data_IF_014960374885
#
_entry.id   IF_014960374885
#
_cell.length_a   1.000
_cell.length_b   1.000
_cell.length_c   1.000
_cell.angle_alpha   90.00
_cell.angle_beta   90.00
_cell.angle_gamma   90.00
#
_symmetry.space_group_name_H-M   'P 1'
#
loop_
_entity.id
_entity.type
_entity.pdbx_description
1 polymer ?
#
# COMPACT_ATOMS: atom_id res chain seq x y z
N UNK A 1 54.77 -32.31 10.99
CA UNK A 1 54.46 -33.10 11.94
C UNK A 1 55.57 -33.66 12.62
N UNK A 2 57.17 -33.65 11.74
CA UNK A 2 58.52 -34.05 11.60
C UNK A 2 59.59 -33.72 12.88
N UNK A 3 59.16 -32.32 13.41
CA UNK A 3 60.15 -31.76 13.67
C UNK A 3 60.08 -31.74 15.69
N UNK A 4 58.51 -31.51 15.69
CA UNK A 4 58.15 -31.87 17.33
C UNK A 4 58.23 -33.36 17.76
N UNK A 5 58.95 -34.04 17.23
CA UNK A 5 58.89 -35.69 17.69
C UNK A 5 60.36 -36.12 18.10
N UNK A 6 61.54 -35.19 17.32
CA UNK A 6 62.71 -35.14 17.68
C UNK A 6 63.33 -34.41 18.65
N UNK A 7 62.18 -33.26 18.91
CA UNK A 7 62.40 -32.84 19.94
C UNK A 7 62.35 -33.48 21.76
N UNK A 8 60.89 -33.98 21.18
CA UNK A 8 60.51 -34.73 22.39
C UNK A 8 61.34 -36.56 23.13
N UNK A 9 62.06 -36.30 22.18
CA UNK A 9 63.27 -37.60 21.84
C UNK A 9 64.51 -37.15 22.42
N UNK A 10 65.03 -35.88 23.11
CA UNK A 10 65.84 -35.07 23.32
C UNK A 10 66.04 -34.93 24.53
N UNK A 11 64.92 -34.33 25.13
CA UNK A 11 64.45 -33.74 26.67
C UNK A 11 64.88 -35.34 27.11
N UNK A 12 64.98 -36.81 27.29
CA UNK A 12 65.45 -37.81 28.17
C UNK A 12 66.41 -37.81 27.66
N UNK A 13 67.09 -37.79 26.81
CA UNK A 13 68.13 -37.98 26.14
C UNK A 13 69.65 -36.79 27.02
N UNK A 14 68.92 -35.71 26.99
CA UNK A 14 70.35 -34.92 27.95
C UNK A 14 70.18 -34.72 29.43
N UNK A 15 68.83 -35.51 30.24
CA UNK A 15 68.70 -36.17 31.19
C UNK A 15 69.63 -37.33 31.56
N UNK A 16 69.84 -38.22 30.27
CA UNK A 16 70.23 -39.33 30.32
C UNK A 16 72.04 -38.87 30.56
N UNK A 17 72.24 -37.88 29.72
CA UNK A 17 73.66 -37.75 29.62
C UNK A 17 74.17 -36.75 30.77
N UNK A 18 73.24 -35.91 30.99
CA UNK A 18 73.92 -35.25 32.80
C UNK A 18 73.77 -36.41 33.91
N UNK A 19 72.93 -37.35 33.89
CA UNK A 19 73.04 -38.57 34.62
C UNK A 19 74.00 -39.87 34.62
N UNK A 20 74.45 -39.90 33.15
CA UNK A 20 75.67 -40.37 32.81
C UNK A 20 77.15 -39.79 33.60
N UNK A 21 76.95 -38.17 33.23
CA UNK A 21 78.51 -37.43 33.65
C UNK A 21 78.28 -37.60 35.70
N UNK A 22 77.02 -38.19 36.01
CA UNK A 22 76.60 -38.53 37.50
C UNK A 22 77.83 -39.92 37.79
N UNK A 23 77.34 -40.90 36.75
CA UNK A 23 77.41 -42.36 37.12
C UNK A 23 79.03 -42.29 36.67
N UNK A 24 79.87 -41.98 36.07
CA UNK A 24 80.89 -42.04 35.40
C UNK A 24 82.03 -41.71 36.66
N UNK A 25 81.46 -41.21 38.03
CA UNK A 25 82.19 -40.81 38.88
C UNK A 25 82.44 -41.38 40.69
N UNK A 26 82.04 -42.48 39.96
CA UNK A 26 82.57 -43.59 41.18
C UNK A 26 84.46 -44.40 41.44
N UNK A 27 85.04 -43.57 42.24
CA UNK A 27 86.56 -43.78 42.12
C UNK A 27 86.47 -42.73 43.52
N UNK A 28 87.26 -43.16 44.59
CA UNK A 28 87.75 -42.19 45.82
C UNK A 28 88.20 -41.19 45.40
N UNK A 29 88.32 -40.22 44.89
CA UNK A 29 89.04 -38.98 44.44
C UNK A 29 87.80 -38.48 43.75
N UNK A 30 86.99 -37.27 44.49
CA UNK A 30 85.58 -36.14 44.97
C UNK A 30 86.44 -35.41 43.13
N UNK A 31 85.61 -34.83 42.06
CA UNK A 31 85.71 -33.79 41.27
C UNK A 31 84.07 -33.03 42.15
N UNK A 32 84.72 -31.99 42.79
CA UNK A 32 83.87 -31.19 43.40
C UNK A 32 83.03 -30.78 42.33
N UNK A 33 81.82 -30.68 42.17
CA UNK A 33 81.09 -29.87 41.01
C UNK A 33 81.18 -28.50 40.66
N UNK A 34 82.60 -28.16 39.85
CA UNK A 34 82.94 -26.53 40.42
C UNK A 34 81.75 -26.04 40.01
N UNK A 35 82.03 -24.63 40.66
CA UNK A 35 80.78 -23.38 40.88
C UNK A 35 80.37 -23.04 39.24
N UNK A 36 81.09 -23.32 38.41
CA UNK A 36 80.70 -23.32 37.04
C UNK A 36 80.17 -24.08 36.83
N UNK A 37 80.19 -25.36 37.01
CA UNK A 37 78.87 -27.00 36.64
C UNK A 37 77.36 -26.57 37.08
N UNK A 38 77.89 -25.61 38.38
CA UNK A 38 76.21 -25.69 39.12
C UNK A 38 75.60 -24.69 38.78
N UNK A 39 76.21 -23.23 38.65
CA UNK A 39 75.81 -22.72 37.83
C UNK A 39 74.95 -22.44 36.48
N UNK A 40 75.62 -23.54 35.31
CA UNK A 40 75.46 -23.74 34.64
C UNK A 40 74.18 -24.88 34.22
N UNK A 41 74.12 -25.46 35.32
CA UNK A 41 72.83 -26.11 35.67
C UNK A 41 71.51 -25.17 35.80
N UNK A 42 72.01 -24.66 36.75
CA UNK A 42 70.73 -23.66 37.37
C UNK A 42 70.31 -23.01 36.07
N UNK A 43 71.83 -21.75 35.40
CA UNK A 43 70.69 -21.52 33.95
C UNK A 43 70.46 -22.29 33.13
N UNK A 44 70.66 -23.53 32.97
CA UNK A 44 70.10 -24.66 31.50
C UNK A 44 68.08 -24.71 32.43
N UNK A 45 68.43 -24.86 33.49
CA UNK A 45 67.46 -24.70 34.21
C UNK A 45 66.35 -24.08 34.45
N UNK A 46 66.71 -22.32 34.30
CA UNK A 46 66.57 -21.41 34.11
C UNK A 46 65.70 -20.97 32.53
N UNK A 47 66.11 -21.42 31.46
CA UNK A 47 66.38 -21.41 29.94
C UNK A 47 64.80 -22.12 29.97
N UNK A 48 65.21 -23.69 30.36
CA UNK A 48 64.18 -24.08 29.96
C UNK A 48 62.73 -24.25 30.77
N UNK A 49 62.31 -23.24 31.60
CA UNK A 49 61.14 -22.98 31.96
C UNK A 49 60.91 -21.39 31.40
N UNK A 50 61.87 -20.58 31.28
CA UNK A 50 61.61 -19.65 29.99
C UNK A 50 61.25 -19.95 28.91
N UNK A 51 61.50 -20.90 28.20
CA UNK A 51 61.28 -21.33 26.63
C UNK A 51 59.47 -22.35 26.72
N UNK A 52 59.26 -23.18 27.93
CA UNK A 52 57.99 -23.45 27.89
C UNK A 52 56.72 -22.34 28.59
N UNK A 53 57.36 -21.23 28.91
CA UNK A 53 56.74 -20.24 29.06
C UNK A 53 55.99 -19.48 27.73
N UNK A 54 57.58 -19.30 27.08
CA UNK A 54 57.53 -18.94 25.73
C UNK A 54 56.82 -19.49 24.69
N UNK A 55 56.77 -21.03 24.81
CA UNK A 55 56.14 -21.97 23.92
C UNK A 55 54.33 -21.45 24.30
N UNK A 56 53.65 -21.53 25.72
CA UNK A 56 52.77 -21.20 25.93
C UNK A 56 52.53 -20.03 25.39
N UNK A 57 53.25 -19.02 26.22
CA UNK A 57 52.49 -17.88 25.38
C UNK A 57 52.43 -17.62 23.89
N UNK A 58 53.11 -18.30 22.83
CA UNK A 58 53.07 -18.25 21.04
C UNK A 58 51.85 -18.95 21.08
N UNK A 59 51.66 -20.12 21.73
CA UNK A 59 50.54 -20.91 21.56
C UNK A 59 49.14 -20.10 21.88
N UNK A 60 48.97 -19.10 22.89
CA UNK A 60 47.86 -18.34 23.20
C UNK A 60 47.82 -17.13 22.54
N UNK A 61 49.17 -16.44 21.75
CA UNK A 61 48.91 -15.51 20.44
C UNK A 61 48.39 -16.29 19.65
N UNK A 62 48.60 -16.82 18.86
CA UNK A 62 48.27 -18.04 17.65
C UNK A 62 46.92 -18.48 17.46
N UNK A 63 46.32 -18.82 19.12
CA UNK A 63 45.03 -18.96 19.42
C UNK A 63 43.93 -17.54 19.51
N UNK A 64 44.54 -16.51 19.47
CA UNK A 64 43.94 -15.07 19.32
C UNK A 64 44.30 -14.41 18.18
N UNK A 65 45.41 -15.12 17.10
CA UNK A 65 45.56 -14.42 15.92
C UNK A 65 44.64 -15.54 14.86
N UNK A 66 43.84 -16.40 15.65
CA UNK A 66 42.64 -16.83 14.69
C UNK A 66 41.15 -16.42 14.59
N UNK A 67 41.56 -14.89 14.33
CA UNK A 67 40.62 -13.95 13.50
C UNK A 67 39.00 -14.26 13.91
N UNK A 68 38.86 -14.47 14.96
CA UNK A 68 36.95 -15.08 15.33
C UNK A 68 36.32 -14.01 15.67
N UNK A 69 36.71 -12.62 15.73
CA UNK A 69 36.11 -11.59 15.76
C UNK A 69 35.95 -10.76 14.79
N UNK A 70 36.70 -10.65 13.51
CA UNK A 70 36.83 -10.76 12.10
C UNK A 70 35.93 -11.34 11.36
N UNK A 71 36.05 -12.46 11.50
CA UNK A 71 35.12 -13.42 10.77
C UNK A 71 33.87 -13.70 11.22
N UNK A 72 33.66 -13.43 12.73
CA UNK A 72 32.26 -12.69 12.57
C UNK A 72 31.28 -11.79 12.26
N UNK A 73 32.41 -10.55 12.21
CA UNK A 73 31.96 -9.35 11.22
C UNK A 73 31.65 -9.67 10.09
N UNK A 74 32.58 -10.22 9.33
CA UNK A 74 32.43 -10.24 7.86
C UNK A 74 31.29 -11.36 7.45
N UNK A 75 31.00 -12.28 8.57
CA UNK A 75 29.96 -12.91 8.04
C UNK A 75 28.70 -12.07 8.53
N UNK A 76 28.74 -11.81 10.09
CA UNK A 76 27.14 -10.89 9.83
C UNK A 76 27.05 -9.46 8.60
N UNK A 77 28.05 -8.86 8.07
CA UNK A 77 27.92 -7.90 7.76
C UNK A 77 28.33 -8.59 5.66
N UNK A 78 27.82 -9.81 5.67
CA UNK A 78 27.70 -10.54 4.66
C UNK A 78 26.14 -11.22 4.77
N UNK A 79 25.73 -11.44 5.36
CA UNK A 79 24.34 -11.59 6.01
C UNK A 79 23.57 -10.60 5.60
N UNK A 80 24.19 -8.94 6.54
CA UNK A 80 23.43 -8.30 6.29
C UNK A 80 23.44 -7.37 4.68
N UNK A 81 24.24 -7.90 3.87
CA UNK A 81 24.37 -7.10 2.32
C UNK A 81 22.87 -8.08 1.66
N UNK A 82 23.21 -9.81 1.98
CA UNK A 82 21.94 -10.56 1.44
C UNK A 82 20.63 -9.78 1.68
N UNK A 83 20.72 -9.64 3.06
CA UNK A 83 19.26 -8.45 3.59
C UNK A 83 18.67 -7.74 2.79
N UNK A 84 19.83 -6.66 2.35
CA UNK A 84 19.49 -5.34 1.42
C UNK A 84 19.49 -5.77 -0.17
N UNK A 85 20.10 -6.73 -0.14
CA UNK A 85 20.24 -7.13 -1.81
C UNK A 85 18.40 -7.88 -2.16
N UNK A 86 17.88 -8.73 -0.95
CA UNK A 86 16.59 -8.90 -0.87
C UNK A 86 15.31 -8.03 -0.44
N UNK A 87 15.49 -7.00 -0.10
CA UNK A 87 14.92 -5.71 0.31
C UNK A 87 14.97 -5.16 -1.45
N UNK A 88 15.84 -4.93 -1.35
CA UNK A 88 16.13 -4.13 -3.03
C UNK A 88 15.24 -5.05 -3.99
N UNK A 89 15.15 -6.23 -4.22
CA UNK A 89 14.88 -7.10 -4.80
C UNK A 89 12.57 -6.40 -4.69
N UNK A 90 12.31 -6.56 -3.63
CA UNK A 90 11.25 -6.35 -3.23
C UNK A 90 10.71 -5.30 -3.55
N UNK A 91 11.79 -4.29 -3.49
CA UNK A 91 11.56 -2.98 -3.92
C UNK A 91 11.31 -2.42 -5.11
N UNK A 92 11.69 -3.10 -5.86
CA UNK A 92 11.74 -3.50 -7.38
C UNK A 92 10.75 -4.27 -7.78
N UNK A 93 9.88 -4.83 -7.13
CA UNK A 93 8.76 -5.47 -7.49
C UNK A 93 7.63 -4.88 -7.30
N UNK A 94 7.51 -4.48 -6.09
CA UNK A 94 6.55 -3.40 -5.43
C UNK A 94 6.62 -1.84 -6.52
N UNK A 95 7.81 -1.38 -6.80
CA UNK A 95 7.83 -0.43 -8.02
C UNK A 95 7.15 -0.66 -9.57
N UNK A 96 7.12 -2.40 -9.44
CA UNK A 96 6.96 -2.84 -10.85
C UNK A 96 5.45 -2.98 -10.86
N UNK A 97 4.97 -3.06 -9.79
CA UNK A 97 3.55 -3.12 -9.74
C UNK A 97 2.61 -1.94 -9.48
N UNK A 98 3.29 -0.87 -8.99
CA UNK A 98 3.36 0.51 -8.93
C UNK A 98 2.69 1.16 -10.29
N UNK A 99 4.35 0.86 -11.21
CA UNK A 99 4.01 1.39 -12.44
C UNK A 99 2.86 0.66 -13.14
N UNK A 100 2.68 -0.66 -12.80
CA UNK A 100 1.37 -1.07 -14.06
C UNK A 100 -0.12 -0.82 -13.65
N UNK A 101 -0.34 -0.53 -12.00
CA UNK A 101 -1.25 0.44 -11.97
C UNK A 101 -1.42 1.76 -12.11
N UNK A 102 -0.46 2.24 -12.50
CA UNK A 102 -0.50 3.70 -12.83
C UNK A 102 -0.66 3.43 -14.35
N UNK A 103 -0.19 2.59 -15.37
CA UNK A 103 -0.48 2.65 -16.47
C UNK A 103 -1.71 2.14 -17.03
N UNK A 104 -2.48 1.25 -15.76
CA UNK A 104 -4.14 0.92 -15.89
C UNK A 104 -4.92 2.45 -15.83
N UNK A 105 -4.69 3.30 -14.58
CA UNK A 105 -5.25 4.14 -14.45
C UNK A 105 -5.12 5.34 -15.66
N UNK A 106 -3.89 5.29 -16.36
CA UNK A 106 -3.90 6.09 -17.45
C UNK A 106 -4.65 5.67 -18.40
N UNK A 107 -4.75 4.41 -18.97
CA UNK A 107 -5.36 4.28 -19.93
C UNK A 107 -6.79 4.28 -19.35
N UNK A 108 -7.53 4.08 -18.39
CA UNK A 108 -8.97 4.40 -17.94
C UNK A 108 -9.30 5.97 -17.80
N UNK A 109 -7.95 6.69 -17.79
CA UNK A 109 -8.81 8.14 -18.36
C UNK A 109 -8.50 8.82 -19.24
N UNK A 110 -7.97 7.69 -20.24
CA UNK A 110 -8.14 8.28 -21.45
C UNK A 110 -9.13 7.63 -22.01
N UNK A 111 -9.72 6.37 -21.55
CA UNK A 111 -11.14 5.75 -22.02
C UNK A 111 -12.24 6.54 -21.89
N UNK A 112 -11.93 7.32 -20.46
CA UNK A 112 -13.43 8.12 -20.22
C UNK A 112 -13.49 9.20 -20.62
N UNK A 113 -11.99 10.15 -20.69
CA UNK A 113 -11.94 11.26 -21.87
C UNK A 113 -12.53 11.03 -23.22
N UNK A 114 -11.88 10.04 -24.08
CA UNK A 114 -12.75 9.98 -25.14
C UNK A 114 -14.78 9.21 -25.34
N UNK A 115 -14.46 9.04 -24.59
CA UNK A 115 -16.17 8.57 -24.11
C UNK A 115 -17.14 10.05 -23.83
N UNK A 116 -16.24 10.77 -23.04
CA UNK A 116 -17.21 12.05 -22.60
C UNK A 116 -16.92 12.79 -24.29
N UNK A 117 -16.16 12.64 -24.88
CA UNK A 117 -15.76 13.64 -26.06
C UNK A 117 -17.25 13.09 -26.94
N UNK A 118 -17.28 12.00 -27.07
CA UNK A 118 -18.25 11.00 -27.77
C UNK A 118 -19.63 11.49 -27.42
N UNK A 119 -19.76 11.61 -26.18
CA UNK A 119 -20.96 11.58 -25.25
C UNK A 119 -21.65 13.29 -25.69
N UNK A 120 -20.79 14.69 -25.25
CA UNK A 120 -20.88 15.68 -25.91
C UNK A 120 -20.42 16.27 -27.08
N UNK A 121 -20.60 15.04 -28.28
CA UNK A 121 -20.41 15.07 -29.88
C UNK A 121 -22.24 14.48 -30.08
N UNK A 122 -22.54 13.63 -29.28
CA UNK A 122 -24.08 12.87 -29.23
C UNK A 122 -24.93 14.38 -29.02
N UNK A 123 -25.02 14.94 -27.82
CA UNK A 123 -25.75 16.14 -27.01
C UNK A 123 -25.71 17.16 -28.39
N UNK A 124 -24.89 17.48 -28.68
CA UNK A 124 -24.85 18.14 -30.01
C UNK A 124 -25.62 17.90 -30.95
N UNK A 125 -25.75 16.36 -31.55
CA UNK A 125 -26.59 16.07 -32.74
C UNK A 125 -27.74 15.80 -31.97
N UNK A 126 -28.14 15.38 -30.67
CA UNK A 126 -29.08 15.37 -30.18
C UNK A 126 -29.96 16.79 -30.25
N UNK A 127 -29.33 17.82 -29.77
CA UNK A 127 -29.80 19.45 -29.71
C UNK A 127 -30.35 19.53 -31.18
N UNK A 128 -29.71 19.59 -32.21
CA UNK A 128 -29.79 20.26 -33.70
C UNK A 128 -30.83 18.89 -33.96
N UNK A 129 -31.13 17.99 -33.73
CA UNK A 129 -32.59 17.19 -34.26
C UNK A 129 -33.62 17.69 -33.34
N UNK A 130 -33.28 18.28 -32.13
CA UNK A 130 -34.86 19.18 -31.63
C UNK A 130 -34.89 20.68 -32.23
N UNK A 131 -33.74 20.76 -32.48
CA UNK A 131 -33.84 21.95 -33.73
C UNK A 131 -35.27 21.72 -35.14
N UNK A 132 -34.16 20.60 -35.84
CA UNK A 132 -35.30 20.31 -37.10
C UNK A 132 -36.50 19.88 -36.57
N UNK A 133 -36.80 19.40 -35.18
CA UNK A 133 -38.31 19.10 -35.13
C UNK A 133 -39.33 20.16 -34.87
N UNK A 134 -38.56 20.87 -34.03
CA UNK A 134 -39.09 21.99 -33.82
C UNK A 134 -39.88 23.10 -34.73
N UNK A 135 -38.72 22.91 -35.50
CA UNK A 135 -39.26 23.93 -37.19
C UNK A 135 -40.49 22.73 -37.63
N UNK A 136 -40.66 21.66 -38.08
CA UNK A 136 -41.60 21.14 -38.86
C UNK A 136 -42.28 20.85 -37.82
N UNK A 137 -42.56 20.54 -37.23
CA UNK A 137 -43.73 21.51 -35.48
C UNK A 137 -44.30 22.98 -36.17
N UNK A 138 -43.81 23.86 -36.32
CA UNK A 138 -44.19 24.80 -36.83
C UNK A 138 -44.88 24.89 -38.51
N UNK A 139 -44.32 24.28 -38.74
CA UNK A 139 -44.41 24.30 -40.04
C UNK A 139 -45.84 23.57 -40.61
N UNK A 140 -45.99 22.29 -39.67
CA UNK A 140 -47.04 21.56 -39.67
C UNK A 140 -48.37 22.56 -38.63
N UNK A 141 -48.33 23.30 -37.79
CA UNK A 141 -49.35 23.91 -37.50
C UNK A 141 -49.53 25.07 -38.37
N UNK A 142 -48.36 25.41 -39.01
CA UNK A 142 -49.33 26.66 -40.18
C UNK A 142 -49.75 26.03 -41.52
N UNK A 143 -49.55 24.81 -41.38
CA UNK A 143 -50.29 24.02 -42.78
C UNK A 143 -51.73 23.83 -41.97
N UNK A 144 -51.73 23.38 -40.67
CA UNK A 144 -53.12 22.96 -39.85
C UNK A 144 -53.89 24.29 -40.03
N UNK A 145 -53.42 25.28 -39.46
CA UNK A 145 -54.16 26.35 -39.45
C UNK A 145 -54.59 27.14 -41.09
N UNK A 146 -53.69 26.80 -41.80
CA UNK A 146 -54.24 27.25 -43.66
C UNK A 146 -55.18 26.17 -44.06
N UNK A 147 -55.14 24.94 -43.27
CA UNK A 147 -56.50 24.21 -43.40
C UNK A 147 -57.62 24.15 -43.17
N UNK A 148 -57.61 24.48 -41.88
CA UNK A 148 -59.02 25.07 -41.15
C UNK A 148 -59.32 26.41 -41.55
N UNK A 149 -58.77 27.20 -42.13
CA UNK A 149 -59.15 28.61 -42.65
C UNK A 149 -60.21 27.56 -44.12
N UNK A 150 -59.18 27.01 -44.85
CA UNK A 150 -59.58 26.64 -46.08
C UNK A 150 -60.98 25.94 -46.02
N UNK A 151 -61.05 25.06 -44.79
CA UNK A 151 -62.44 24.67 -44.29
C UNK A 151 -63.77 25.47 -44.37
N UNK A 152 -63.35 26.47 -43.28
CA UNK A 152 -64.28 27.43 -42.32
C UNK A 152 -64.91 28.21 -44.45
N UNK A 153 -63.92 28.62 -45.02
CA UNK A 153 -64.07 28.61 -46.41
C UNK A 153 -65.17 27.66 -46.93
N UNK A 154 -65.19 27.11 -46.83
CA UNK A 154 -66.06 25.87 -47.67
C UNK A 154 -67.10 25.77 -46.98
N UNK A 155 -67.52 25.51 -45.63
CA UNK A 155 -68.36 25.71 -44.67
C UNK A 155 -69.34 27.31 -44.89
N UNK A 156 -69.16 27.92 -45.70
CA UNK A 156 -70.10 28.90 -46.06
C UNK A 156 -70.74 29.07 -47.71
N UNK A 157 -70.68 27.71 -48.06
CA UNK A 157 -71.57 27.46 -49.39
C UNK A 157 -72.56 26.57 -48.45
N UNK A 158 -73.80 26.47 -48.43
CA UNK A 158 -75.51 26.40 -48.14
C UNK A 158 -75.24 24.73 -48.98
N UNK A 159 -75.44 23.14 -47.90
CA UNK A 159 -75.32 22.42 -48.37
C UNK A 159 -76.89 21.79 -46.90
N UNK A 160 -77.65 21.41 -47.50
CA UNK A 160 -78.49 20.84 -46.84
C UNK A 160 -77.89 19.13 -46.30
N UNK A 161 -79.09 19.27 -45.16
CA UNK A 161 -78.39 18.13 -44.09
C UNK A 161 -79.30 17.10 -44.83
N UNK A 162 -78.78 15.67 -44.62
CA UNK A 162 -79.95 15.10 -43.94
C UNK A 162 -79.39 14.04 -42.44
N UNK A 163 -80.30 13.69 -41.76
CA UNK A 163 -79.85 13.29 -39.89
C UNK A 163 -79.13 11.60 -40.12
N UNK A 164 -78.75 11.87 -38.39
CA UNK A 164 -77.98 11.00 -37.79
C UNK A 164 -78.85 9.83 -37.30
N UNK A 165 -78.45 8.62 -36.74
CA UNK A 165 -78.85 8.54 -34.76
C UNK A 165 -77.34 7.57 -34.56
N UNK A 166 -77.41 8.43 -33.23
CA UNK A 166 -76.46 7.18 -32.14
C UNK A 166 -75.48 6.80 -31.48
N UNK A 167 -75.13 7.08 -30.19
CA UNK A 167 -74.50 6.40 -29.05
C UNK A 167 -73.01 6.15 -29.30
N UNK A 168 -72.05 6.45 -28.39
CA UNK A 168 -72.05 6.16 -27.15
C UNK A 168 -71.13 6.89 -26.53
N UNK A 169 -71.36 7.42 -24.91
CA UNK A 169 -70.74 7.60 -24.33
C UNK A 169 -70.01 6.98 -23.24
N UNK A 170 -68.63 7.25 -23.04
CA UNK A 170 -68.25 6.94 -21.62
C UNK A 170 -67.38 8.15 -21.21
N UNK A 171 -67.99 7.92 -19.57
CA UNK A 171 -67.24 8.94 -18.84
C UNK A 171 -65.61 8.62 -18.45
N UNK A 172 -65.29 10.15 -17.65
CA UNK A 172 -64.38 9.43 -16.12
C UNK A 172 -62.82 9.28 -16.04
N UNK A 173 -61.94 9.59 -15.71
CA UNK A 173 -61.16 9.70 -14.72
C UNK A 173 -59.61 9.05 -14.41
N UNK A 174 -58.92 10.35 -14.18
CA UNK A 174 -57.45 9.73 -14.32
C UNK A 174 -56.61 8.44 -13.07
N UNK A 175 -55.87 8.48 -13.53
CA UNK A 175 -54.52 7.21 -12.37
C UNK A 175 -53.15 7.43 -13.00
N UNK A 176 -52.96 8.52 -12.10
CA UNK A 176 -51.56 8.19 -11.34
C UNK A 176 -50.60 7.22 -11.60
N UNK A 177 -49.48 7.89 -12.21
CA UNK A 177 -48.17 7.11 -12.07
C UNK A 177 -46.93 8.45 -12.16
N UNK A 178 -46.55 8.04 -10.73
CA UNK A 178 -45.13 8.38 -10.17
C UNK A 178 -44.55 9.67 -10.58
N UNK A 179 -43.87 10.62 -9.53
CA UNK A 179 -42.88 11.89 -10.23
C UNK A 179 -41.75 11.12 -10.01
N UNK A 180 -41.28 10.56 -11.17
CA UNK A 180 -39.88 10.78 -11.63
C UNK A 180 -38.91 12.03 -11.84
N UNK A 181 -38.27 12.54 -10.70
CA UNK A 181 -38.27 13.93 -10.47
C UNK A 181 -36.90 13.74 -11.98
N UNK A 182 -37.39 14.52 -12.82
CA UNK A 182 -36.38 15.03 -13.71
C UNK A 182 -36.47 16.47 -13.82
N UNK A 183 -35.71 17.40 -12.27
CA UNK A 183 -35.66 18.27 -12.21
C UNK A 183 -34.40 18.93 -13.42
N UNK A 184 -34.43 19.48 -14.98
CA UNK A 184 -33.62 19.65 -15.36
C UNK A 184 -32.56 21.22 -14.81
N UNK A 185 -31.62 20.97 -14.41
CA UNK A 185 -30.77 22.04 -13.52
C UNK A 185 -30.89 23.19 -14.61
N UNK A 186 -31.47 24.14 -13.47
CA UNK A 186 -31.27 25.46 -13.48
C UNK A 186 -29.96 25.82 -13.62
N UNK A 187 -29.15 26.63 -14.38
CA UNK A 187 -27.84 27.20 -14.46
C UNK A 187 -27.70 27.73 -13.00
N UNK A 188 -26.75 26.89 -12.29
CA UNK A 188 -25.72 27.55 -11.10
C UNK A 188 -26.06 26.49 -10.20
N UNK A 189 -26.41 25.14 -9.73
CA UNK A 189 -26.93 24.27 -8.85
C UNK A 189 -25.35 23.17 -9.00
N UNK A 190 -24.21 23.24 -8.61
CA UNK A 190 -23.21 21.80 -8.46
C UNK A 190 -24.26 20.61 -8.87
N UNK A 191 -23.99 19.93 -9.48
CA UNK A 191 -24.49 18.47 -9.14
C UNK A 191 -23.52 17.79 -8.12
N UNK A 192 -24.17 16.45 -7.98
CA UNK A 192 -23.61 16.01 -7.26
C UNK A 192 -22.39 15.67 -8.22
N UNK A 193 -22.67 15.05 -9.09
CA UNK A 193 -21.35 14.12 -9.87
C UNK A 193 -20.01 15.68 -9.63
N UNK A 194 -20.72 16.77 -10.18
CA UNK A 194 -19.99 18.62 -10.41
C UNK A 194 -18.85 18.19 -8.70
N UNK A 195 -19.32 18.08 -7.69
CA UNK A 195 -18.80 18.04 -6.34
C UNK A 195 -18.27 17.14 -5.90
N UNK A 196 -18.27 15.92 -6.50
CA UNK A 196 -17.70 14.89 -6.39
C UNK A 196 -16.11 15.15 -6.91
N UNK A 197 -16.18 15.12 -8.25
CA UNK A 197 -15.57 15.22 -9.31
C UNK A 197 -14.44 16.53 -9.15
N UNK A 198 -14.93 17.21 -8.07
CA UNK A 198 -14.04 18.43 -7.84
C UNK A 198 -13.40 18.15 -6.73
N UNK A 199 -13.95 17.35 -5.61
CA UNK A 199 -12.95 16.92 -4.42
C UNK A 199 -12.17 15.52 -4.67
N UNK A 200 -12.22 14.83 -5.44
CA UNK A 200 -11.28 13.95 -5.92
C UNK A 200 -10.20 14.17 -6.82
N UNK A 201 -10.39 15.24 -7.76
CA UNK A 201 -9.67 15.95 -8.42
C UNK A 201 -8.60 16.64 -7.40
N UNK A 202 -9.35 17.64 -6.20
CA UNK A 202 -8.07 18.19 -5.15
C UNK A 202 -7.68 16.80 -4.45
N UNK A 203 -8.12 15.84 -4.52
CA UNK A 203 -7.19 14.56 -3.78
C UNK A 203 -5.85 14.55 -4.94
N UNK A 204 -6.16 13.93 -5.81
CA UNK A 204 -5.17 13.86 -6.90
C UNK A 204 -3.97 14.95 -7.18
N UNK A 205 -4.84 16.38 -7.47
CA UNK A 205 -3.82 17.50 -7.43
C UNK A 205 -2.92 17.79 -5.53
N UNK A 206 -3.43 17.05 -4.61
CA UNK A 206 -2.98 16.62 -3.49
C UNK A 206 -3.21 18.41 -2.96
N UNK A 207 -4.56 18.99 -3.36
CA UNK A 207 -5.02 20.32 -3.14
C UNK A 207 -6.26 19.76 -1.71
N UNK A 208 -5.67 19.62 -0.81
CA UNK A 208 -6.41 18.89 0.67
C UNK A 208 -7.01 19.56 1.19
N UNK A 209 -7.16 20.93 0.88
CA UNK A 209 -8.58 22.12 1.63
C UNK A 209 -9.36 22.18 0.54
N UNK A 210 -9.16 22.30 -0.40
CA UNK A 210 -10.15 22.27 -1.44
C UNK A 210 -11.19 21.04 -1.84
N UNK A 211 -10.24 19.39 -1.54
CA UNK A 211 -10.99 18.98 -1.58
C UNK A 211 -11.47 18.50 -0.08
N UNK A 212 -11.19 18.68 0.63
CA UNK A 212 -12.11 17.97 2.22
C UNK A 212 -13.56 19.15 1.68
N UNK A 213 -13.22 20.74 1.47
CA UNK A 213 -14.55 21.41 1.25
C UNK A 213 -15.72 21.37 0.17
N UNK A 214 -15.28 19.93 -0.73
CA UNK A 214 -16.05 20.20 -1.65
C UNK A 214 -16.52 18.20 -1.18
N UNK A 215 -15.84 17.63 -1.14
CA UNK A 215 -16.40 16.27 -0.56
C UNK A 215 -17.38 16.24 0.51
N UNK A 216 -17.02 17.09 1.50
CA UNK A 216 -17.84 17.55 2.90
C UNK A 216 -19.27 18.41 2.11
N UNK A 217 -19.16 18.58 1.25
CA UNK A 217 -20.10 19.37 0.35
C UNK A 217 -21.27 18.64 -0.22
N UNK A 218 -20.54 17.72 -0.82
CA UNK A 218 -21.35 16.42 -1.78
C UNK A 218 -21.73 15.97 -0.72
N UNK A 219 -21.12 15.51 0.46
CA UNK A 219 -21.52 14.48 1.80
C UNK A 219 -23.19 15.31 2.59
N UNK A 220 -23.70 16.67 2.43
CA UNK A 220 -24.17 17.16 3.52
C UNK A 220 -25.27 17.35 2.36
N UNK A 221 -24.81 17.69 1.19
CA UNK A 221 -26.38 17.76 0.11
C UNK A 221 -26.28 16.44 -0.48
N UNK A 222 -25.98 15.49 0.19
CA UNK A 222 -26.45 14.33 -0.82
C UNK A 222 -25.64 12.55 -0.60
N UNK A 223 -26.28 12.59 0.82
CA UNK A 223 -25.80 11.50 1.88
C UNK A 223 -26.25 10.22 1.38
N UNK A 224 -27.38 10.40 0.99
CA UNK A 224 -27.62 9.17 0.30
C UNK A 224 -27.64 8.58 -1.31
N UNK A 225 -26.74 9.10 -1.83
CA UNK A 225 -26.29 9.18 -3.19
C UNK A 225 -25.18 7.85 -3.43
N UNK A 226 -25.23 7.89 -4.66
CA UNK A 226 -24.04 5.69 -4.72
C UNK A 226 -22.72 6.45 -4.67
N UNK A 227 -22.18 7.66 -4.85
CA UNK A 227 -20.92 7.92 -4.40
C UNK A 227 -20.66 8.49 -3.09
N UNK A 228 -21.53 8.61 -2.65
CA UNK A 228 -21.66 9.27 -0.67
C UNK A 228 -20.59 7.86 -0.19
N UNK A 229 -20.24 6.63 -0.17
CA UNK A 229 -19.42 5.99 0.30
C UNK A 229 -17.95 6.68 0.51
N UNK A 230 -18.06 6.53 -1.58
CA UNK A 230 -16.61 6.78 -1.99
C UNK A 230 -15.88 8.03 -1.84
N UNK A 231 -17.25 9.37 -1.64
CA UNK A 231 -16.86 10.78 -1.35
C UNK A 231 -16.36 10.58 0.30
N UNK A 232 -16.70 10.10 1.28
CA UNK A 232 -16.90 10.02 3.03
C UNK A 232 -15.76 9.43 2.96
N UNK A 233 -15.05 8.02 2.17
CA UNK A 233 -13.60 7.42 2.17
C UNK A 233 -12.25 8.32 1.62
N UNK A 234 -12.77 9.07 0.57
CA UNK A 234 -12.06 10.18 0.54
C UNK A 234 -11.89 11.31 0.96
N UNK A 235 -12.64 11.53 1.97
CA UNK A 235 -12.56 12.30 2.68
C UNK A 235 -11.58 11.87 4.02
N UNK A 236 -11.85 10.79 4.16
CA UNK A 236 -10.50 10.40 5.12
C UNK A 236 -9.41 10.10 4.73
N UNK A 237 -9.13 9.63 3.42
CA UNK A 237 -7.64 9.91 3.02
C UNK A 237 -7.37 11.24 2.89
N UNK A 238 -7.96 12.50 2.71
CA UNK A 238 -7.41 13.50 2.72
C UNK A 238 -7.14 13.74 4.13
N UNK A 239 -7.66 13.18 5.16
CA UNK A 239 -7.17 13.79 6.48
C UNK A 239 -6.40 12.85 6.74
N UNK A 240 -6.55 11.93 6.41
CA UNK A 240 -4.49 11.01 6.50
C UNK A 240 -3.80 11.05 5.96
N UNK A 241 -3.73 12.00 4.32
CA UNK A 241 -2.51 12.62 3.84
C UNK A 241 -2.31 14.48 4.51
N UNK A 242 -3.44 14.28 5.10
CA UNK A 242 -2.83 15.72 6.33
C UNK A 242 -2.17 15.52 7.74
N UNK A 243 -2.28 14.03 7.77
CA UNK A 243 -1.72 13.76 8.83
C UNK A 243 -2.27 13.76 10.38
N UNK A 244 -3.74 14.35 10.29
CA UNK A 244 -4.56 14.03 11.44
C UNK A 244 -5.53 12.76 11.34
N UNK A 245 -4.71 12.26 11.70
CA UNK A 245 -5.21 10.48 11.89
C UNK A 245 -6.60 10.45 12.61
N UNK A 246 -6.93 11.60 13.60
CA UNK A 246 -7.91 11.42 14.41
C UNK A 246 -9.07 11.59 13.53
N UNK A 247 -9.14 12.81 12.89
CA UNK A 247 -10.17 12.67 11.66
C UNK A 247 -10.68 11.73 10.47
N UNK A 248 -9.05 11.16 10.42
CA UNK A 248 -9.35 10.17 9.36
C UNK A 248 -9.92 9.45 10.20
N UNK A 249 -9.44 8.59 11.25
CA UNK A 249 -10.48 7.29 12.00
C UNK A 249 -11.63 8.16 11.79
N UNK A 250 -12.52 9.13 12.09
CA UNK A 250 -13.85 9.43 12.33
C UNK A 250 -14.15 9.52 11.02
N UNK A 251 -13.65 9.93 9.94
CA UNK A 251 -14.29 9.70 8.47
C UNK A 251 -14.15 8.23 8.13
N UNK A 252 -13.39 8.08 8.34
CA UNK A 252 -13.61 5.88 7.56
C UNK A 252 -14.60 5.35 8.73
N UNK A 253 -14.86 5.65 10.14
CA UNK A 253 -15.54 4.49 10.72
C UNK A 253 -17.11 5.27 10.33
N UNK A 254 -17.52 6.30 9.90
CA UNK A 254 -18.36 6.86 8.82
C UNK A 254 -18.84 6.29 7.99
N UNK A 255 -17.77 5.53 7.01
CA UNK A 255 -17.95 4.68 6.33
C UNK A 255 -18.71 3.29 6.59
N UNK A 256 -18.24 2.73 7.49
CA UNK A 256 -18.27 1.32 8.29
C UNK A 256 -19.64 1.49 8.38
N UNK A 257 -19.95 2.23 9.50
CA UNK A 257 -21.47 2.19 10.11
C UNK A 257 -22.42 2.71 9.16
N UNK A 258 -22.73 3.70 8.24
CA UNK A 258 -23.52 4.43 7.26
C UNK A 258 -23.49 3.65 6.39
N UNK A 259 -22.47 2.94 5.36
CA UNK A 259 -22.24 2.12 3.93
C UNK A 259 -21.67 0.84 4.18
N UNK A 260 -22.04 -0.07 4.97
CA UNK A 260 -21.23 -1.43 5.46
C UNK A 260 -20.97 -2.45 4.18
N UNK A 261 -21.96 -1.98 3.14
CA UNK A 261 -22.07 -3.02 2.23
C UNK A 261 -21.50 -1.98 0.57
N UNK A 262 -20.88 -1.17 0.88
CA UNK A 262 -19.65 -0.28 -0.44
C UNK A 262 -18.94 -0.33 -0.52
N UNK A 263 -18.40 -0.57 -1.85
CA UNK A 263 -16.91 -1.38 -2.39
C UNK A 263 -15.72 -0.83 -1.63
N UNK A 264 -15.94 0.63 -1.03
CA UNK A 264 -15.24 1.24 -0.19
C UNK A 264 -15.14 0.87 0.89
N UNK A 265 -16.10 0.00 1.75
CA UNK A 265 -16.20 -0.45 3.18
C UNK A 265 -14.78 -1.46 3.86
N UNK A 266 -14.36 -2.16 2.67
CA UNK A 266 -12.96 -2.55 3.24
C UNK A 266 -11.63 -1.75 3.41
N UNK A 267 -11.81 -1.12 2.27
CA UNK A 267 -10.78 -0.01 2.28
C UNK A 267 -10.94 0.94 3.39
N UNK A 268 -12.00 1.25 4.02
CA UNK A 268 -12.39 2.26 4.94
C UNK A 268 -11.73 1.73 6.51
N UNK A 269 -12.15 0.09 6.68
CA UNK A 269 -11.68 -0.31 7.58
C UNK A 269 -10.15 -0.41 7.76
N UNK A 270 -9.59 -0.96 6.66
CA UNK A 270 -7.87 -1.08 6.78
C UNK A 270 -7.13 0.33 6.73
N UNK A 271 -7.86 1.31 6.46
CA UNK A 271 -7.14 3.10 6.76
C UNK A 271 -7.90 3.29 8.10
N UNK A 272 -8.50 2.89 8.50
CA UNK A 272 -9.10 3.23 9.74
C UNK A 272 -8.01 2.64 10.98
N UNK A 273 -7.45 1.83 10.50
CA UNK A 273 -6.71 0.43 11.12
C UNK A 273 -5.07 1.09 11.17
N UNK A 274 -4.86 1.71 9.86
CA UNK A 274 -3.51 2.44 9.75
C UNK A 274 -3.20 3.67 10.30
N UNK A 275 -4.66 4.41 10.34
CA UNK A 275 -4.70 5.75 11.27
C UNK A 275 -4.44 5.60 12.74
N UNK A 276 -4.98 4.23 13.06
CA UNK A 276 -4.97 3.92 14.90
C UNK A 276 -3.30 3.95 14.80
N UNK A 277 -2.71 3.18 13.56
CA UNK A 277 -1.40 2.25 13.80
C UNK A 277 -0.16 3.88 14.18
N UNK A 278 -0.60 5.07 13.64
CA UNK A 278 -0.44 6.17 13.15
C UNK A 278 -0.49 7.04 14.45
N UNK A 279 -1.60 6.87 14.87
CA UNK A 279 -1.39 7.16 16.76
C UNK A 279 -0.84 6.29 17.82
N UNK A 280 0.06 5.53 16.88
CA UNK A 280 0.52 5.02 18.36
C UNK A 280 -0.81 3.66 19.25
N UNK A 281 -1.95 3.68 18.59
CA UNK A 281 -3.07 2.69 19.26
C UNK A 281 -3.14 1.34 18.45
N UNK A 282 -1.76 0.44 18.73
CA UNK A 282 -1.55 -0.92 17.92
C UNK A 282 -2.69 -1.52 18.38
N UNK A 283 -3.26 -1.71 19.43
CA UNK A 283 -3.94 -3.05 20.01
C UNK A 283 -5.64 -2.68 18.97
N UNK A 284 -5.91 -1.12 18.50
CA UNK A 284 -7.30 -0.84 17.93
C UNK A 284 -6.82 -1.46 16.34
N UNK A 285 -5.26 -0.59 15.82
CA UNK A 285 -4.90 -0.80 14.72
C UNK A 285 -4.98 -2.43 14.16
N UNK A 286 -4.30 -3.47 15.15
CA UNK A 286 -4.51 -4.91 15.39
C UNK A 286 -6.06 -5.49 15.40
N UNK A 287 -7.19 -4.86 15.94
CA UNK A 287 -8.44 -5.42 15.72
C UNK A 287 -9.04 -4.94 14.39
N UNK A 288 -8.66 -3.90 14.27
CA UNK A 288 -9.21 -3.11 12.40
C UNK A 288 -8.63 -4.11 10.90
N UNK A 289 -7.17 -4.21 11.74
CA UNK A 289 -6.62 -4.76 10.22
C UNK A 289 -7.29 -6.52 10.65
N UNK A 290 -7.57 -6.88 11.66
CA UNK A 290 -8.12 -8.25 11.81
C UNK A 290 -9.31 -8.68 11.35
N UNK A 291 -10.24 -6.96 11.70
CA UNK A 291 -11.79 -7.66 11.21
C UNK A 291 -11.52 -7.42 9.34
N UNK A 292 -10.54 -6.62 8.68
CA UNK A 292 -10.36 -6.71 7.23
C UNK A 292 -10.66 -8.15 6.79
N UNK A 293 -9.50 -9.01 7.53
CA UNK A 293 -9.56 -10.23 6.71
C UNK A 293 -10.50 -11.39 7.44
N UNK A 294 -11.34 -11.15 8.41
CA UNK A 294 -12.52 -11.50 8.59
C UNK A 294 -13.41 -11.40 7.88
N UNK A 295 -13.88 -10.33 7.73
CA UNK A 295 -15.25 -9.83 6.96
C UNK A 295 -14.71 -9.88 5.35
N UNK A 296 -13.60 -9.39 4.62
CA UNK A 296 -13.53 -9.42 3.79
C UNK A 296 -12.40 -10.44 3.02
N UNK A 297 -12.34 -12.26 3.44
CA UNK A 297 -11.67 -12.74 2.82
C UNK A 297 -11.43 -12.66 1.28
N UNK A 298 -9.84 -12.99 1.38
CA UNK A 298 -9.52 -12.93 -0.30
C UNK A 298 -9.58 -11.71 -0.97
N UNK A 299 -10.45 -10.68 -0.79
CA UNK A 299 -9.95 -9.19 -0.81
C UNK A 299 -8.44 -8.65 -1.26
N UNK A 300 -7.92 -7.37 -1.81
CA UNK A 300 -6.51 -6.84 -2.12
C UNK A 300 -6.60 -6.20 -0.29
N UNK A 301 -7.33 -5.54 0.36
CA UNK A 301 -6.91 -5.17 1.45
C UNK A 301 -7.12 -6.35 3.02
N UNK A 302 -8.02 -7.44 2.68
CA UNK A 302 -7.61 -8.78 3.45
C UNK A 302 -5.97 -9.01 3.20
N UNK A 303 -5.42 -9.15 2.60
CA UNK A 303 -3.88 -9.20 1.78
C UNK A 303 -3.51 -8.60 2.86
N UNK A 304 -3.28 -7.09 2.60
CA UNK A 304 -2.75 -5.87 2.73
C UNK A 304 -2.70 -6.05 4.58
N UNK A 305 -4.28 -6.37 5.00
CA UNK A 305 -4.33 -6.38 6.34
C UNK A 305 -3.10 -7.33 7.41
N UNK A 306 -3.26 -8.57 6.38
CA UNK A 306 -2.50 -10.21 6.97
C UNK A 306 -0.93 -10.03 7.03
N UNK A 307 -0.57 -8.87 5.70
CA UNK A 307 0.88 -8.48 6.27
C UNK A 307 1.46 -7.52 6.72
N UNK A 308 0.20 -6.71 6.85
CA UNK A 308 1.06 -5.31 7.98
C UNK A 308 0.76 -6.20 9.68
N UNK A 309 -0.09 -6.96 9.96
CA UNK A 309 -0.40 -7.50 11.38
C UNK A 309 1.00 -8.65 11.77
N UNK A 310 1.26 -9.00 10.71
CA UNK A 310 3.11 -9.93 10.61
C UNK A 310 3.75 -9.15 11.27
N UNK A 311 3.85 -7.85 10.75
CA UNK A 311 4.76 -6.94 10.99
C UNK A 311 4.75 -5.58 12.22
N UNK A 312 3.29 -5.74 12.84
CA UNK A 312 3.15 -4.85 14.16
C UNK A 312 3.88 -5.85 15.64
N UNK A 313 4.36 -4.88 15.89
CA UNK A 313 5.19 -5.06 16.98
C UNK A 313 4.15 -5.50 17.99
#
# INVERSE_FOLDING_TARGET
MTTLTRLKLKAPLLALLLLAVCAAGCGPGFPIMTKEQEDLVTNVTRLVKENESLKARLTAVESQEKGGDIKQSVDALTARLAGLNSDMDKIRQDFAFVQGAVETDDHDKARTKDALAALNAAVIQTNERVASLEKGLRDIEKKTASLTVAIEAANKTPRESPQTPAAQAVTTTPASGLPAATTAAAPGVKTPEDLYAAGYKGVVDKKFDEASDALTSFLAAYPEHKLASNAQYWLGEVYYAKGDYERAVLEFDKVVKKYPKADKTAAAILKEGFSFEKLGSIKEARVLLGNVIEKFPGSPEADIASKRLKTLK
#
